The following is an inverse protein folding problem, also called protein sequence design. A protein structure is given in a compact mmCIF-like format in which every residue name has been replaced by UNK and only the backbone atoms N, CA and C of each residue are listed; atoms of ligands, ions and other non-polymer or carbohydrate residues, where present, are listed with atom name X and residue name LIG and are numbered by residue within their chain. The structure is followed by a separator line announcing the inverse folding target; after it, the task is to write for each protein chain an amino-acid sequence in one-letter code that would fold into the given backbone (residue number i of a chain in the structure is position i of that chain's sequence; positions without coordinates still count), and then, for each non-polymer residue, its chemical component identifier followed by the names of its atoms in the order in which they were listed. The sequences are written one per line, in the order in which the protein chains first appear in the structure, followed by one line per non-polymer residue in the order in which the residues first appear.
data_IF_513440334516
#
_entry.id   IF_513440334516
#
_cell.length_a   1.000
_cell.length_b   1.000
_cell.length_c   1.000
_cell.angle_alpha   90.00
_cell.angle_beta   90.00
_cell.angle_gamma   90.00
#
_symmetry.space_group_name_H-M   'P 1'
#
loop_
_entity.id
_entity.type
_entity.pdbx_description
1 polymer ?
#
# COMPACT_ATOMS: atom_id res chain seq x y z
N UNK A 1 11.09 39.67 33.56
CA UNK A 1 12.12 38.84 33.99
C UNK A 1 11.43 37.52 34.55
N UNK A 2 11.12 37.45 34.79
CA UNK A 2 10.80 35.67 35.69
C UNK A 2 9.74 34.85 34.53
N UNK A 3 8.94 35.78 33.93
CA UNK A 3 7.95 35.08 32.74
C UNK A 3 8.92 34.69 31.47
N UNK A 4 10.01 35.43 31.24
CA UNK A 4 10.84 35.09 30.02
C UNK A 4 11.60 33.96 30.22
N UNK A 5 11.71 33.93 31.92
CA UNK A 5 13.01 32.53 32.11
C UNK A 5 11.70 31.62 32.33
N UNK A 6 10.68 31.41 32.19
CA UNK A 6 9.85 30.08 32.54
C UNK A 6 9.52 29.53 30.89
N UNK A 7 9.16 30.40 30.07
CA UNK A 7 8.75 29.99 28.81
C UNK A 7 10.40 29.80 28.25
N UNK A 8 11.46 30.23 27.96
CA UNK A 8 12.43 29.55 27.78
C UNK A 8 12.82 28.53 28.52
N UNK A 9 12.58 27.83 29.52
CA UNK A 9 13.01 27.04 30.22
C UNK A 9 11.65 26.14 29.91
N UNK A 10 10.83 26.30 29.50
CA UNK A 10 9.70 24.92 29.20
C UNK A 10 9.82 24.62 27.66
N UNK A 11 10.48 25.61 27.15
CA UNK A 11 10.73 25.40 25.72
C UNK A 11 11.80 23.97 25.90
N UNK A 12 12.55 24.21 26.42
CA UNK A 12 14.31 23.74 26.36
C UNK A 12 13.83 22.34 27.01
N UNK A 13 12.81 21.82 28.22
CA UNK A 13 12.39 20.56 28.68
C UNK A 13 11.52 20.23 27.63
N UNK A 14 10.68 20.71 27.11
CA UNK A 14 9.78 19.70 26.00
C UNK A 14 10.91 19.45 24.61
N UNK A 15 12.11 20.39 23.94
CA UNK A 15 12.94 19.66 23.25
C UNK A 15 13.70 18.82 24.08
N UNK A 16 13.73 19.12 25.04
CA UNK A 16 14.42 17.32 25.87
C UNK A 16 13.97 16.16 25.78
N UNK A 17 12.48 16.40 26.36
CA UNK A 17 11.62 15.44 26.30
C UNK A 17 11.25 14.39 24.93
N UNK A 18 11.60 15.44 23.28
CA UNK A 18 11.15 15.55 22.30
C UNK A 18 12.21 14.26 21.85
N UNK A 19 13.73 14.88 22.16
CA UNK A 19 14.82 14.69 21.59
C UNK A 19 14.99 12.78 22.38
N UNK A 20 14.67 12.86 23.78
CA UNK A 20 14.51 11.53 24.60
C UNK A 20 13.88 10.34 23.76
N UNK A 21 11.85 11.19 23.53
CA UNK A 21 11.06 10.14 23.12
C UNK A 21 11.59 9.63 21.25
N UNK A 22 12.38 10.59 20.35
CA UNK A 22 12.67 10.72 19.34
C UNK A 22 14.18 9.57 19.12
N UNK A 23 14.92 9.50 20.54
CA UNK A 23 15.99 8.48 20.97
C UNK A 23 15.57 6.81 20.90
N UNK A 24 14.30 6.75 21.04
CA UNK A 24 13.44 5.47 22.29
C UNK A 24 13.03 4.76 21.41
N UNK A 25 12.71 5.85 19.97
CA UNK A 25 11.47 5.29 19.03
C UNK A 25 12.47 4.31 17.75
N UNK A 26 11.65 3.38 17.43
CA UNK A 26 12.31 2.76 15.89
C UNK A 26 11.83 3.72 14.49
N UNK A 27 13.09 3.24 13.95
CA UNK A 27 12.72 4.11 12.25
C UNK A 27 11.42 3.97 12.21
N UNK A 28 11.51 2.49 12.46
CA UNK A 28 9.93 2.34 11.55
C UNK A 28 8.32 3.10 12.47
N UNK A 29 8.11 3.89 13.89
CA UNK A 29 7.91 4.61 14.54
C UNK A 29 7.90 6.17 14.15
N UNK A 30 9.05 6.45 13.52
CA UNK A 30 9.55 7.59 13.03
C UNK A 30 8.85 8.06 11.90
N UNK A 31 8.91 6.88 11.08
CA UNK A 31 8.30 7.14 9.66
C UNK A 31 6.61 7.11 9.74
N UNK A 32 6.27 5.91 10.64
CA UNK A 32 4.64 5.90 11.38
C UNK A 32 4.63 7.21 11.41
N UNK A 33 5.35 8.19 11.82
CA UNK A 33 4.91 9.63 12.33
C UNK A 33 4.50 10.74 11.26
N UNK A 34 5.29 10.58 10.03
CA UNK A 34 5.90 10.91 9.18
C UNK A 34 3.84 10.52 8.11
N UNK A 35 3.32 9.51 7.86
CA UNK A 35 2.29 8.59 7.69
C UNK A 35 2.70 8.09 6.64
N UNK A 36 3.97 7.51 6.46
CA UNK A 36 4.85 6.54 6.16
C UNK A 36 4.46 4.95 6.28
N UNK A 37 4.06 4.34 5.76
CA UNK A 37 3.82 2.91 5.95
C UNK A 37 3.96 1.83 5.13
N UNK A 38 4.88 0.58 5.11
CA UNK A 38 5.51 -0.17 4.78
C UNK A 38 5.06 -1.52 4.59
N UNK A 39 4.69 -2.26 3.45
CA UNK A 39 3.99 -3.32 3.00
C UNK A 39 5.60 -4.27 2.57
N UNK A 40 6.41 -5.00 3.10
CA UNK A 40 7.16 -5.77 2.67
C UNK A 40 6.95 -7.39 2.97
N UNK A 41 7.81 -8.08 1.97
CA UNK A 41 7.95 -9.56 1.68
C UNK A 41 6.67 -10.03 1.80
N UNK A 42 6.23 -11.07 1.61
CA UNK A 42 4.75 -12.19 1.24
C UNK A 42 3.86 -11.69 2.17
N UNK A 43 2.86 -11.34 2.05
CA UNK A 43 1.73 -10.71 2.21
C UNK A 43 1.04 -12.18 3.00
N UNK A 44 1.05 -12.46 4.36
CA UNK A 44 0.28 -13.45 5.44
C UNK A 44 -0.72 -12.26 6.25
N UNK A 45 -1.01 -13.16 7.01
CA UNK A 45 -2.31 -12.48 7.98
C UNK A 45 -1.49 -11.30 8.96
N UNK A 46 -0.33 -11.81 9.56
CA UNK A 46 0.19 -11.17 10.41
C UNK A 46 0.84 -9.71 9.47
N UNK A 47 1.30 -10.00 8.39
CA UNK A 47 1.65 -8.71 7.64
C UNK A 47 0.32 -7.89 7.40
N UNK A 48 -0.89 -8.02 7.02
CA UNK A 48 -1.75 -7.66 6.46
C UNK A 48 -2.47 -7.11 7.82
N UNK A 49 -2.75 -7.94 8.93
CA UNK A 49 -3.24 -6.94 9.86
C UNK A 49 -2.26 -5.71 10.62
N UNK A 50 -1.05 -6.03 10.10
CA UNK A 50 -0.17 -5.33 10.96
C UNK A 50 -0.14 -3.27 10.07
N UNK A 51 -0.39 -4.05 8.72
CA UNK A 51 -0.41 -3.06 8.10
C UNK A 51 -1.52 -2.24 8.00
N UNK A 52 -3.15 -2.88 7.99
CA UNK A 52 -4.30 -2.56 8.92
C UNK A 52 -4.33 -2.02 9.71
N UNK A 53 -3.53 -2.29 10.82
CA UNK A 53 -3.66 -1.40 12.11
C UNK A 53 -2.91 -0.15 11.72
N UNK A 54 -2.00 0.34 11.40
CA UNK A 54 -1.13 1.52 10.92
C UNK A 54 -2.08 2.36 9.77
N UNK A 55 -2.62 1.92 9.30
CA UNK A 55 -3.85 2.70 8.10
C UNK A 55 -5.37 2.96 9.39
N UNK A 56 -5.33 2.10 9.61
CA UNK A 56 -6.72 3.12 10.94
C UNK A 56 -6.67 3.91 12.00
N UNK A 57 -4.86 3.73 12.59
CA UNK A 57 -4.28 4.57 13.90
C UNK A 57 -3.93 5.91 12.95
N UNK A 58 -3.53 5.90 11.89
CA UNK A 58 -3.21 7.08 11.12
C UNK A 58 -4.43 8.01 10.34
N UNK A 59 -5.58 6.94 10.35
CA UNK A 59 -6.65 7.87 9.71
C UNK A 59 -7.17 8.40 11.63
N UNK A 60 -7.27 7.93 12.38
CA UNK A 60 -7.67 8.16 13.98
C UNK A 60 -7.15 9.87 13.94
N UNK A 61 -5.83 9.55 13.57
CA UNK A 61 -4.90 10.92 14.33
C UNK A 61 -5.23 12.46 13.12
N UNK A 62 -5.76 11.56 11.93
CA UNK A 62 -6.20 12.96 10.72
C UNK A 62 -6.99 12.36 9.44
N UNK A 63 -7.90 12.87 9.35
CA UNK A 63 -8.91 12.08 8.09
C UNK A 63 -8.47 12.77 6.73
N UNK A 64 -7.79 14.11 6.81
CA UNK A 64 -7.42 14.66 5.83
C UNK A 64 -6.13 14.58 5.17
N UNK A 65 -5.45 13.98 5.68
CA UNK A 65 -4.00 13.76 5.25
C UNK A 65 -3.93 12.68 4.36
N UNK A 66 -3.15 12.79 3.50
CA UNK A 66 -2.24 11.22 2.74
C UNK A 66 -1.65 10.29 3.83
N UNK A 67 -2.13 9.09 3.68
CA UNK A 67 -0.82 7.79 3.96
C UNK A 67 -0.15 7.32 2.97
N UNK A 68 0.84 7.43 3.12
CA UNK A 68 1.98 6.66 1.95
C UNK A 68 2.55 5.42 2.48
N UNK A 69 1.45 4.73 1.57
CA UNK A 69 2.13 3.12 1.49
C UNK A 69 2.97 2.83 0.41
N UNK A 70 4.14 2.23 1.21
CA UNK A 70 5.58 1.72 0.58
C UNK A 70 5.47 0.12 0.13
N UNK A 71 5.41 -0.25 -1.33
CA UNK A 71 5.32 -2.01 -1.61
C UNK A 71 6.56 -1.88 -2.46
N UNK A 72 6.87 -3.09 -1.26
CA UNK A 72 7.92 -4.47 -1.98
C UNK A 72 7.74 -5.94 -1.85
N UNK A 73 6.98 -6.70 -2.40
CA UNK A 73 6.19 -7.64 -1.91
C UNK A 73 6.01 -8.47 -3.30
N UNK A 74 6.37 -9.93 -3.15
CA UNK A 74 5.94 -10.36 -3.93
C UNK A 74 4.22 -11.11 -4.27
N UNK A 75 3.40 -10.75 -3.42
CA UNK A 75 1.87 -11.41 -3.37
C UNK A 75 2.16 -12.02 -1.94
N UNK A 76 1.37 -12.45 -1.96
CA UNK A 76 0.91 -13.77 -0.85
C UNK A 76 -0.67 -13.95 -0.81
N UNK A 77 -1.53 -14.63 0.03
CA UNK A 77 -2.61 -14.89 0.94
C UNK A 77 -3.57 -13.84 -0.07
N UNK A 78 -4.32 -14.38 -0.86
CA UNK A 78 -5.47 -13.27 -0.83
C UNK A 78 -6.43 -13.02 -0.35
N UNK A 79 -6.91 -13.35 0.82
CA UNK A 79 -7.72 -13.11 1.40
C UNK A 79 -6.91 -11.91 2.70
N UNK A 80 -5.40 -12.17 2.58
CA UNK A 80 -4.32 -11.09 3.68
C UNK A 80 -4.45 -9.58 2.38
N UNK A 81 -4.38 -9.96 1.40
CA UNK A 81 -4.13 -8.66 0.22
C UNK A 81 -5.66 -7.79 0.40
N UNK A 82 -7.21 -8.42 0.23
CA UNK A 82 -8.25 -7.96 0.18
C UNK A 82 -8.29 -7.22 1.81
N UNK A 83 -7.72 -8.05 2.64
CA UNK A 83 -7.91 -6.85 3.75
C UNK A 83 -7.07 -6.07 4.08
N UNK A 84 -5.93 -5.69 2.86
CA UNK A 84 -5.03 -4.37 3.24
C UNK A 84 -6.20 -3.37 2.40
N UNK A 85 -6.26 -4.10 0.98
CA UNK A 85 -7.28 -3.67 -0.23
C UNK A 85 -8.60 -2.60 -0.01
N UNK A 86 -9.15 -3.51 0.86
CA UNK A 86 -10.55 -2.94 1.20
C UNK A 86 -10.03 -2.28 2.52
N UNK A 87 -9.13 -1.99 3.05
CA UNK A 87 -9.37 -0.48 3.64
C UNK A 87 -8.65 0.35 3.49
N UNK A 88 -8.17 0.10 2.62
CA UNK A 88 -7.53 1.36 1.65
C UNK A 88 -8.58 1.95 1.49
N UNK A 89 -9.61 1.39 0.65
CA UNK A 89 -10.89 1.51 0.17
C UNK A 89 -11.86 2.60 1.43
N UNK A 90 -11.67 1.65 2.51
CA UNK A 90 -12.27 2.17 3.38
C UNK A 90 -12.45 2.84 3.88
N UNK A 91 -10.88 3.16 4.15
CA UNK A 91 -10.55 4.85 5.71
C UNK A 91 -10.88 6.06 4.24
N UNK A 92 -11.15 7.36 5.24
CA UNK A 92 -11.29 8.48 4.26
C UNK A 92 -9.72 9.29 4.31
N UNK A 93 -9.34 8.40 4.80
CA UNK A 93 -7.83 9.30 4.02
C UNK A 93 -7.19 8.79 2.56
N UNK A 94 -6.74 9.38 1.64
CA UNK A 94 -6.20 8.97 0.62
C UNK A 94 -5.03 8.67 0.97
N UNK A 95 -4.92 7.05 0.10
CA UNK A 95 -3.72 6.17 0.45
C UNK A 95 -3.13 6.47 -0.84
N UNK A 96 -1.29 7.46 -1.09
CA UNK A 96 -0.58 6.96 -2.02
C UNK A 96 0.53 5.73 -1.81
N UNK A 97 0.54 5.19 -3.04
CA UNK A 97 0.60 3.72 -3.15
C UNK A 97 2.34 4.17 -3.88
N UNK A 98 3.29 3.27 -3.85
CA UNK A 98 4.69 3.88 -4.08
C UNK A 98 5.30 2.22 -4.05
N UNK A 99 5.60 1.94 -5.34
CA UNK A 99 6.24 0.34 -5.63
C UNK A 99 7.74 0.62 -5.99
N UNK A 100 7.83 -0.21 -5.35
CA UNK A 100 9.78 -0.19 -4.54
C UNK A 100 10.53 -1.57 -5.35
N UNK A 101 10.90 -1.63 -6.00
CA UNK A 101 11.80 -2.91 -6.21
C UNK A 101 10.27 -3.56 -7.02
N UNK A 102 9.60 -4.61 -6.21
CA UNK A 102 8.67 -5.39 -6.80
C UNK A 102 7.67 -5.32 -6.01
N UNK A 103 6.48 -5.08 -6.83
CA UNK A 103 4.94 -5.48 -6.27
C UNK A 103 4.51 -6.47 -7.14
N UNK A 104 4.37 -7.53 -6.98
CA UNK A 104 4.15 -8.87 -7.85
C UNK A 104 2.52 -9.27 -7.21
N UNK A 105 1.30 -9.88 -8.07
CA UNK A 105 0.16 -10.79 -7.39
C UNK A 105 -0.50 -9.25 -6.60
N UNK A 106 -0.98 -10.27 -5.20
CA UNK A 106 -1.50 -9.31 -4.25
C UNK A 106 -1.04 -8.14 -3.64
N UNK A 107 0.72 -7.48 -3.54
CA UNK A 107 1.10 -6.41 -4.32
C UNK A 107 1.42 -5.24 -4.97
N UNK A 108 0.77 -6.04 -6.50
CA UNK A 108 0.12 -4.85 -7.14
C UNK A 108 -1.03 -5.01 -7.30
N UNK A 109 -1.93 -5.65 -6.77
CA UNK A 109 -3.45 -5.46 -6.54
C UNK A 109 -3.49 -4.17 -5.57
N UNK A 110 -2.33 -4.02 -4.37
CA UNK A 110 -2.63 -2.66 -3.23
C UNK A 110 -1.90 -1.76 -3.97
N UNK A 111 -0.83 -1.74 -5.18
CA UNK A 111 -0.42 -0.37 -5.70
C UNK A 111 -1.23 0.14 -6.26
N UNK A 112 -2.22 -0.58 -7.60
CA UNK A 112 -3.64 0.13 -8.52
C UNK A 112 -3.91 0.33 -7.27
N UNK A 113 -4.33 -0.06 -6.04
CA UNK A 113 -6.09 0.04 -5.15
C UNK A 113 -5.13 1.84 -4.56
N UNK A 114 -4.28 2.42 -4.59
CA UNK A 114 -3.93 3.81 -4.40
C UNK A 114 -5.08 4.77 -4.82
N UNK A 115 -4.96 5.70 -4.46
CA UNK A 115 -5.74 6.86 -4.68
C UNK A 115 -5.33 7.31 -6.40
N UNK A 116 -6.43 7.54 -6.69
CA UNK A 116 -5.98 8.31 -8.47
C UNK A 116 -5.48 9.51 -8.34
N UNK A 117 -4.46 9.23 -9.44
CA UNK A 117 -3.12 10.26 -9.28
C UNK A 117 -1.84 10.92 -8.48
N UNK A 118 -2.22 9.73 -7.74
CA UNK A 118 -1.44 8.86 -6.44
C UNK A 118 -0.84 7.53 -6.08
N UNK A 119 -0.94 6.60 -7.33
CA UNK A 119 -0.19 6.24 -7.71
C UNK A 119 1.56 5.93 -7.98
N UNK A 120 2.05 5.50 -8.01
CA UNK A 120 3.27 5.57 -8.11
C UNK A 120 4.20 4.30 -8.09
N UNK A 121 5.28 4.48 -9.36
CA UNK A 121 6.41 3.39 -8.76
C UNK A 121 7.95 3.86 -9.67
N UNK A 122 9.02 3.12 -8.98
CA UNK A 122 10.16 4.02 -8.98
C UNK A 122 10.56 3.54 -10.03
N UNK A 123 12.01 4.32 -11.15
CA UNK A 123 12.20 3.48 -12.91
C UNK A 123 13.13 2.14 -12.76
N UNK A 124 13.17 1.69 -11.56
CA UNK A 124 13.84 -0.14 -11.71
C UNK A 124 13.10 -0.86 -11.24
N UNK A 125 11.66 -0.38 -10.18
CA UNK A 125 10.82 -1.21 -10.00
C UNK A 125 10.16 -2.23 -10.87
N UNK A 126 9.37 -3.13 -10.92
CA UNK A 126 8.71 -3.71 -11.76
C UNK A 126 7.13 -4.03 -10.84
N UNK A 127 6.11 -4.32 -11.51
CA UNK A 127 4.93 -4.60 -10.92
C UNK A 127 4.85 -6.46 -12.04
N UNK A 128 4.11 -7.23 -11.24
CA UNK A 128 3.51 -8.55 -11.88
C UNK A 128 2.04 -9.11 -11.61
N UNK A 129 1.57 -9.26 -12.62
CA UNK A 129 -0.30 -9.63 -12.90
C UNK A 129 -0.14 -11.05 -13.05
N UNK A 130 -1.09 -11.41 -12.45
CA UNK A 130 -1.79 -13.07 -12.65
C UNK A 130 -2.74 -13.38 -11.92
N UNK A 131 -3.61 -14.23 -12.40
CA UNK A 131 -4.59 -14.87 -12.13
C UNK A 131 -4.11 -16.03 -10.11
N UNK A 132 -5.05 -15.62 -9.43
CA UNK A 132 -4.95 -16.30 -8.15
C UNK A 132 -4.48 -17.86 -8.52
N UNK A 133 -3.57 -18.44 -7.88
CA UNK A 133 -3.02 -20.07 -7.67
C UNK A 133 -3.65 -20.00 -6.11
N UNK A 134 -3.77 -21.58 -6.02
CA UNK A 134 -4.53 -22.24 -5.44
C UNK A 134 -4.90 -23.55 -5.68
N UNK A 135 -4.60 -24.54 -4.75
CA UNK A 135 -4.42 -26.46 -4.62
C UNK A 135 -5.85 -26.44 -3.95
N UNK A 136 -6.60 -27.49 -4.76
CA UNK A 136 -7.48 -27.95 -4.29
C UNK A 136 -7.37 -29.21 -3.57
N UNK A 137 -7.99 -30.03 -2.48
CA UNK A 137 -8.56 -31.23 -2.27
C UNK A 137 -9.06 -31.38 -1.17
N UNK A 138 -9.43 -33.02 -0.97
CA UNK A 138 -10.31 -33.40 -0.52
C UNK A 138 -11.62 -34.22 -0.89
N UNK A 139 -12.57 -34.14 -0.78
CA UNK A 139 -13.73 -35.09 -1.45
C UNK A 139 -14.47 -34.11 -2.43
N UNK A 140 -15.09 -35.04 -3.61
CA UNK A 140 -15.19 -34.66 -5.26
C UNK A 140 -16.18 -33.47 -4.52
N UNK A 141 -17.37 -33.37 -3.58
CA UNK A 141 -17.88 -31.86 -3.26
C UNK A 141 -17.22 -30.94 -2.51
N UNK A 142 -16.31 -30.94 -2.20
CA UNK A 142 -15.23 -30.30 -1.14
C UNK A 142 -13.99 -29.71 -2.33
N UNK A 143 -13.80 -30.07 -3.25
CA UNK A 143 -12.98 -29.87 -4.69
C UNK A 143 -13.80 -28.46 -5.66
N UNK A 144 -15.17 -29.02 -6.04
CA UNK A 144 -15.96 -28.31 -6.29
C UNK A 144 -16.31 -26.81 -5.57
N UNK A 145 -16.63 -27.02 -4.74
CA UNK A 145 -16.50 -25.96 -4.04
C UNK A 145 -15.45 -24.83 -3.81
N UNK A 146 -14.24 -25.33 -3.36
CA UNK A 146 -13.14 -24.64 -3.33
C UNK A 146 -12.73 -24.04 -5.01
N UNK A 147 -12.24 -25.00 -5.99
CA UNK A 147 -12.68 -24.74 -7.34
C UNK A 147 -13.84 -23.43 -7.68
N UNK A 148 -14.95 -23.00 -7.48
CA UNK A 148 -16.09 -22.35 -7.58
C UNK A 148 -15.36 -20.75 -6.74
N UNK A 149 -15.09 -21.29 -5.58
CA UNK A 149 -14.37 -19.99 -4.52
C UNK A 149 -12.94 -19.40 -5.19
N UNK A 150 -11.98 -20.08 -5.89
CA UNK A 150 -11.28 -19.88 -6.13
C UNK A 150 -11.26 -18.93 -7.95
N UNK A 151 -12.36 -19.12 -8.82
CA UNK A 151 -13.26 -18.54 -9.49
C UNK A 151 -13.59 -17.61 -9.45
N UNK A 152 -14.80 -17.45 -8.49
CA UNK A 152 -15.38 -16.36 -8.08
C UNK A 152 -14.44 -14.93 -7.55
N UNK A 153 -13.23 -15.85 -6.61
CA UNK A 153 -12.16 -14.98 -6.24
C UNK A 153 -11.36 -14.01 -7.16
N UNK A 154 -10.76 -14.78 -8.51
CA UNK A 154 -10.16 -14.66 -9.57
C UNK A 154 -11.04 -13.30 -10.04
N UNK A 155 -12.29 -13.70 -10.80
CA UNK A 155 -13.44 -12.55 -11.02
C UNK A 155 -13.77 -11.41 -10.23
N UNK A 156 -13.29 -11.13 -9.10
CA UNK A 156 -12.88 -10.01 -8.02
C UNK A 156 -12.17 -9.42 -8.30
N UNK A 157 -10.69 -9.78 -8.05
CA UNK A 157 -9.21 -9.31 -8.16
C UNK A 157 -9.41 -9.12 -9.93
N UNK A 158 -9.98 -9.49 -11.16
CA UNK A 158 -9.94 -8.73 -12.44
C UNK A 158 -10.81 -8.06 -12.56
N UNK A 159 -12.22 -7.60 -11.64
CA UNK A 159 -12.55 -6.33 -11.74
C UNK A 159 -11.99 -5.71 -11.05
N UNK A 160 -11.51 -5.48 -9.84
CA UNK A 160 -10.43 -4.63 -9.22
C UNK A 160 -9.22 -4.16 -10.20
N UNK A 161 -8.64 -5.01 -11.04
CA UNK A 161 -7.38 -4.64 -11.90
C UNK A 161 -8.24 -3.61 -13.14
N UNK A 162 -9.34 -3.78 -13.78
CA UNK A 162 -10.22 -3.55 -14.95
C UNK A 162 -10.39 -1.94 -13.98
N UNK A 163 -11.08 -1.64 -12.76
CA UNK A 163 -11.49 -0.51 -12.30
C UNK A 163 -10.27 0.42 -11.98
N UNK A 164 -9.53 0.08 -11.98
CA UNK A 164 -8.13 1.04 -11.46
C UNK A 164 -7.33 1.39 -12.73
N UNK A 165 -7.18 0.54 -13.49
CA UNK A 165 -6.46 0.90 -14.49
C UNK A 165 -7.47 1.41 -15.72
N UNK A 166 -8.34 1.06 -15.55
CA UNK A 166 -9.74 1.22 -17.39
C UNK A 166 -9.39 0.55 -18.18
N UNK A 167 -8.83 -0.99 -18.17
CA UNK A 167 -8.66 -1.55 -19.06
C UNK A 167 -10.05 -2.39 -19.47
N UNK A 168 -10.60 -2.77 -20.19
CA UNK A 168 -11.56 -3.81 -20.28
C UNK A 168 -11.61 -5.36 -19.16
N UNK A 169 -12.62 -5.33 -18.73
CA UNK A 169 -12.36 -6.98 -17.96
C UNK A 169 -11.74 -8.27 -19.01
N UNK A 170 -11.94 -8.15 -20.21
CA UNK A 170 -11.39 -9.02 -21.00
C UNK A 170 -10.08 -8.99 -21.45
N UNK A 171 -9.82 -7.89 -21.39
CA UNK A 171 -8.11 -7.69 -21.32
C UNK A 171 -7.35 -8.12 -20.15
N UNK A 172 -8.01 -7.72 -18.89
CA UNK A 172 -7.43 -7.86 -17.82
C UNK A 172 -7.53 -9.79 -17.64
N UNK A 173 -8.70 -10.15 -18.15
CA UNK A 173 -8.09 -11.36 -18.04
C UNK A 173 -7.54 -12.10 -18.74
N UNK A 174 -7.62 -11.76 -20.04
CA UNK A 174 -6.28 -12.54 -20.87
C UNK A 174 -4.92 -12.40 -20.21
N UNK A 175 -4.61 -11.12 -20.00
CA UNK A 175 -3.43 -10.39 -19.53
C UNK A 175 -3.06 -11.06 -18.04
N UNK A 176 -3.35 -11.94 -17.21
CA UNK A 176 -3.30 -12.17 -16.00
C UNK A 176 -3.40 -13.98 -16.08
N UNK A 177 -3.50 -14.50 -17.19
CA UNK A 177 -3.76 -15.99 -17.54
C UNK A 177 -2.91 -16.42 -16.87
N UNK A 178 -1.74 -16.07 -16.82
CA UNK A 178 0.04 -15.92 -16.80
C UNK A 178 0.62 -15.18 -16.41
N UNK A 179 1.85 -15.02 -15.69
CA UNK A 179 2.73 -14.46 -14.81
C UNK A 179 3.19 -13.32 -16.12
N UNK A 180 2.18 -11.52 -15.91
CA UNK A 180 3.06 -10.70 -16.64
C UNK A 180 3.56 -9.93 -15.87
N UNK A 181 4.92 -9.68 -16.37
CA UNK A 181 5.71 -8.98 -15.88
C UNK A 181 5.89 -7.33 -16.90
N UNK A 182 5.30 -6.00 -15.69
CA UNK A 182 5.97 -4.93 -16.36
C UNK A 182 6.17 -4.50 -15.77
N UNK A 183 7.59 -3.56 -16.95
CA UNK A 183 8.59 -1.87 -16.29
C UNK A 183 7.84 -1.39 -15.87
N UNK A 184 8.34 -0.29 -15.13
CA UNK A 184 7.47 1.04 -14.35
C UNK A 184 7.21 2.37 -15.67
N UNK A 185 7.39 1.96 -16.70
CA UNK A 185 6.76 2.41 -18.17
C UNK A 185 5.72 1.49 -18.44
N UNK A 186 5.83 0.60 -18.53
CA UNK A 186 4.66 -0.24 -18.77
C UNK A 186 3.65 -0.26 -17.71
N UNK A 187 3.65 -0.17 -16.79
CA UNK A 187 2.76 -0.53 -15.50
C UNK A 187 2.27 1.18 -15.36
N UNK A 188 2.62 1.78 -15.91
CA UNK A 188 2.26 3.85 -16.21
C UNK A 188 1.28 2.90 -17.51
N UNK A 189 1.78 2.93 -18.08
CA UNK A 189 0.94 2.71 -19.81
C UNK A 189 -0.57 1.99 -19.29
N UNK A 190 0.00 0.81 -18.65
CA UNK A 190 -1.22 -0.15 -18.09
C UNK A 190 -2.10 0.64 -17.53
N UNK A 191 -1.63 1.27 -16.53
CA UNK A 191 -2.82 2.51 -15.74
C UNK A 191 -2.85 1.69 -14.30
N UNK A 192 -2.01 0.17 -14.21
CA UNK A 192 -1.41 0.02 -12.81
C UNK A 192 -1.23 1.29 -12.04
N UNK A 193 -0.31 1.97 -12.51
CA UNK A 193 0.26 3.35 -11.50
C UNK A 193 0.19 4.72 -12.50
N UNK A 194 -0.19 5.82 -11.46
CA UNK A 194 -0.26 7.10 -12.21
C UNK A 194 1.04 7.86 -12.67
N UNK A 195 2.17 7.71 -12.11
CA UNK A 195 3.44 8.18 -12.52
C UNK A 195 4.77 7.51 -12.25
N UNK A 196 5.85 7.42 -13.08
CA UNK A 196 7.28 6.80 -12.25
C UNK A 196 8.18 8.12 -12.01
N UNK A 197 8.47 7.71 -10.58
CA UNK A 197 8.96 9.01 -9.84
C UNK A 197 10.60 8.74 -9.83
N UNK A 198 11.35 9.87 -10.69
CA UNK A 198 12.99 9.55 -10.33
C UNK A 198 13.33 10.16 -9.49
N UNK A 199 12.81 11.02 -8.56
CA UNK A 199 12.68 11.82 -7.43
C UNK A 199 11.65 12.08 -6.78
N UNK A 200 11.63 12.19 -4.93
CA UNK A 200 10.91 12.51 -4.39
C UNK A 200 9.83 13.81 -4.93
N UNK A 201 8.74 13.84 -4.96
CA UNK A 201 8.05 15.23 -5.20
C UNK A 201 8.19 16.33 -3.92
N UNK A 202 8.65 17.75 -4.83
CA UNK A 202 8.92 18.22 -3.57
C UNK A 202 7.32 18.58 -3.00
N UNK A 203 7.72 18.33 -1.34
CA UNK A 203 6.18 18.64 -0.56
C UNK A 203 5.67 19.91 -1.03
N UNK A 204 4.65 19.85 -1.40
CA UNK A 204 3.71 21.58 -1.95
C UNK A 204 3.78 22.27 -0.18
N UNK A 205 4.64 23.10 -0.22
CA UNK A 205 4.58 23.98 1.42
C UNK A 205 5.08 23.66 2.65
N UNK A 206 6.18 23.33 2.95
CA UNK A 206 6.03 23.66 4.65
C UNK A 206 7.20 24.53 4.79
N UNK A 207 6.42 25.87 4.10
CA UNK A 207 7.49 27.17 4.94
C UNK A 207 7.37 27.05 6.62
N UNK A 208 8.89 26.43 6.64
CA UNK A 208 9.08 26.86 8.31
C UNK A 208 8.93 27.97 7.77
N UNK A 209 8.44 29.11 8.73
CA UNK A 209 8.39 30.50 9.72
C UNK A 209 8.84 30.16 10.63
#
# INVERSE_FOLDING_TARGET
MLDQWMTQNGQWQNSRRDYARQRQMGIGDLLLENRIVFLEGVINDAVANLVVMKLLFLQSESRNQDIHLYVNSPGGSVTATMAIYDTMQFIDCKVATYCVGLAASGGAIVVAGGAKGKRFILPHAKMMIHQPYGEVGGQVSDIEIQAKDIIETREVLNRILAEHTGQPIEVIARDTARDRYLSAIDSKNYGLVDEVLSKVPAQAGSTVT
#
